data_IF_362067999745
#
_entry.id   IF_362067999745
#
_cell.length_a   1.000
_cell.length_b   1.000
_cell.length_c   1.000
_cell.angle_alpha   90.00
_cell.angle_beta   90.00
_cell.angle_gamma   90.00
#
_symmetry.space_group_name_H-M   'P 1'
#
loop_
_entity.id
_entity.type
_entity.pdbx_description
1 polymer ?
#
# COMPACT_ATOMS: atom_id res chain seq x y z
N UNK A 1 -32.55 19.94 -62.78
CA UNK A 1 -32.42 20.87 -61.64
C UNK A 1 -32.31 20.27 -60.38
N UNK A 2 -30.86 19.47 -60.24
CA UNK A 2 -30.82 18.67 -58.63
C UNK A 2 -29.80 19.36 -58.06
N UNK A 3 -30.65 19.67 -57.00
CA UNK A 3 -29.33 20.21 -55.76
C UNK A 3 -28.66 19.68 -55.06
N UNK A 4 -27.51 19.31 -54.61
CA UNK A 4 -26.81 18.54 -54.28
C UNK A 4 -26.38 18.76 -52.24
N UNK A 5 -27.18 18.35 -52.08
CA UNK A 5 -26.79 18.84 -49.94
C UNK A 5 -25.62 18.08 -49.65
N UNK A 6 -24.41 19.10 -49.49
CA UNK A 6 -22.77 18.43 -49.39
C UNK A 6 -23.49 18.42 -47.81
N UNK A 7 -23.39 16.96 -47.38
CA UNK A 7 -23.21 16.28 -45.75
C UNK A 7 -21.32 16.88 -45.12
N UNK A 8 -21.41 17.73 -44.27
CA UNK A 8 -20.05 18.22 -44.00
C UNK A 8 -19.33 16.69 -42.82
N UNK A 9 -18.17 16.49 -43.60
CA UNK A 9 -17.66 15.66 -43.11
C UNK A 9 -17.29 15.79 -41.64
N UNK A 10 -17.95 15.32 -40.55
CA UNK A 10 -16.91 14.93 -39.39
C UNK A 10 -15.36 14.78 -39.23
N UNK A 11 -14.70 15.70 -38.89
CA UNK A 11 -12.99 15.56 -38.99
C UNK A 11 -12.84 14.21 -37.69
N UNK A 12 -12.32 13.19 -38.04
CA UNK A 12 -12.04 12.45 -36.64
C UNK A 12 -10.82 12.33 -36.47
N UNK A 13 -10.13 13.33 -35.98
CA UNK A 13 -8.69 13.46 -35.89
C UNK A 13 -8.18 14.03 -34.35
N UNK A 14 -9.18 14.60 -33.60
CA UNK A 14 -8.67 14.97 -32.67
C UNK A 14 -9.13 14.46 -30.99
N UNK A 15 -8.76 12.83 -31.16
CA UNK A 15 -9.03 11.82 -30.16
C UNK A 15 -7.53 11.54 -29.65
N UNK A 16 -6.39 11.37 -30.52
CA UNK A 16 -5.25 10.86 -30.54
C UNK A 16 -4.10 11.37 -30.13
N UNK A 17 -4.29 12.72 -30.26
CA UNK A 17 -3.14 13.83 -29.73
C UNK A 17 -3.40 14.19 -28.02
N UNK A 18 -4.82 14.28 -27.63
CA UNK A 18 -5.47 14.39 -26.45
C UNK A 18 -4.88 12.97 -25.24
N UNK A 19 -5.04 12.08 -25.98
CA UNK A 19 -4.97 10.78 -24.88
C UNK A 19 -3.22 10.27 -24.79
N UNK A 20 -2.14 10.72 -26.07
CA UNK A 20 -0.92 10.69 -25.65
C UNK A 20 -0.85 11.75 -24.74
N UNK A 21 -1.06 12.99 -24.59
CA UNK A 21 -0.75 13.53 -23.97
C UNK A 21 -0.90 13.84 -22.30
N UNK A 22 -2.10 12.93 -22.40
CA UNK A 22 -2.67 12.33 -20.69
C UNK A 22 -1.91 11.45 -20.33
N UNK A 23 -1.63 10.45 -21.26
CA UNK A 23 -0.65 9.53 -20.65
C UNK A 23 1.09 9.96 -20.38
N UNK A 24 1.05 10.82 -21.27
CA UNK A 24 2.52 11.22 -20.99
C UNK A 24 2.52 12.08 -19.60
N UNK A 25 0.98 13.03 -18.77
CA UNK A 25 1.18 13.40 -17.62
C UNK A 25 1.24 12.37 -16.55
N UNK A 26 0.65 11.13 -17.05
CA UNK A 26 0.51 10.26 -15.32
C UNK A 26 1.23 9.44 -15.37
N UNK A 27 2.60 8.82 -16.50
CA UNK A 27 3.51 8.10 -15.94
C UNK A 27 4.39 8.72 -15.07
N UNK A 28 4.86 9.74 -15.20
CA UNK A 28 5.66 10.36 -13.80
C UNK A 28 5.09 10.20 -12.52
N UNK A 29 3.71 10.86 -12.69
CA UNK A 29 2.50 10.60 -11.32
C UNK A 29 3.19 9.27 -10.81
N UNK A 30 2.49 8.31 -11.52
CA UNK A 30 2.35 6.82 -11.49
C UNK A 30 4.42 6.23 -10.90
N UNK A 31 5.07 6.63 -11.63
CA UNK A 31 6.46 6.37 -11.52
C UNK A 31 7.13 6.82 -9.93
N UNK A 32 6.55 7.88 -9.61
CA UNK A 32 7.31 8.54 -8.52
C UNK A 32 6.30 8.17 -6.99
N UNK A 33 5.37 7.77 -7.10
CA UNK A 33 4.44 6.57 -6.18
C UNK A 33 5.14 5.76 -6.09
N UNK A 34 4.85 5.11 -6.91
CA UNK A 34 6.09 3.54 -6.74
C UNK A 34 7.46 3.55 -6.62
N UNK A 35 8.34 4.28 -6.65
CA UNK A 35 9.61 4.15 -6.23
C UNK A 35 9.28 4.83 -4.91
N UNK A 36 8.63 6.42 -4.20
CA UNK A 36 8.65 6.63 -3.19
C UNK A 36 7.57 5.84 -1.96
N UNK A 37 6.76 4.74 -2.28
CA UNK A 37 6.13 4.26 -1.67
C UNK A 37 7.01 2.36 -1.67
N UNK A 38 7.61 2.23 -2.49
CA UNK A 38 8.60 1.13 -2.52
C UNK A 38 9.32 1.39 -1.49
N UNK A 39 10.25 2.53 -1.63
CA UNK A 39 11.17 2.44 -0.67
C UNK A 39 10.82 2.73 0.53
N UNK A 40 9.99 3.43 0.93
CA UNK A 40 9.24 4.33 2.24
C UNK A 40 9.28 2.68 2.86
N UNK A 41 8.52 1.98 2.18
CA UNK A 41 8.26 0.36 2.13
C UNK A 41 9.20 -0.15 3.39
N UNK A 42 10.28 -0.25 2.18
CA UNK A 42 11.50 -1.46 2.67
C UNK A 42 12.41 -0.43 3.97
N UNK A 43 12.63 0.89 3.50
CA UNK A 43 12.76 1.30 4.71
C UNK A 43 12.22 1.51 6.18
N UNK A 44 10.86 1.78 6.17
CA UNK A 44 10.23 1.65 7.11
C UNK A 44 10.41 0.13 7.72
N UNK A 45 10.18 -1.30 6.90
CA UNK A 45 10.62 -2.69 7.07
C UNK A 45 11.64 -2.76 8.23
N UNK A 46 12.70 -2.13 7.42
CA UNK A 46 14.03 -2.07 8.53
C UNK A 46 14.07 -1.46 9.84
N UNK A 47 12.53 -1.08 10.47
CA UNK A 47 12.53 -0.86 11.62
C UNK A 47 12.13 -2.15 12.41
N UNK A 48 11.28 -2.44 12.04
CA UNK A 48 11.04 -4.23 12.85
C UNK A 48 12.17 -5.24 12.65
N UNK A 49 12.66 -4.92 11.62
CA UNK A 49 13.99 -6.05 11.35
C UNK A 49 15.36 -5.81 12.34
N UNK A 50 15.33 -4.44 12.49
CA UNK A 50 16.45 -4.14 13.94
C UNK A 50 15.81 -4.14 15.16
N UNK A 51 14.61 -4.68 15.66
CA UNK A 51 14.10 -4.91 16.42
C UNK A 51 14.33 -5.94 17.22
N UNK A 52 13.81 -7.05 16.12
CA UNK A 52 14.35 -8.33 16.42
C UNK A 52 15.66 -8.81 16.51
N UNK A 53 16.32 -8.12 15.60
CA UNK A 53 17.97 -8.75 15.60
C UNK A 53 18.56 -7.85 16.87
N UNK A 54 17.61 -7.24 17.40
CA UNK A 54 18.12 -6.13 18.99
C UNK A 54 17.60 -7.71 19.80
N UNK A 55 17.01 -8.54 19.73
CA UNK A 55 16.89 -9.19 20.85
C UNK A 55 15.01 -9.23 21.26
N UNK A 56 13.94 -7.74 20.26
CA UNK A 56 12.97 -8.02 20.75
C UNK A 56 12.29 -9.05 21.49
N UNK A 57 11.95 -10.08 20.71
CA UNK A 57 11.18 -11.15 20.25
C UNK A 57 11.58 -12.08 21.77
N UNK A 58 13.04 -11.87 22.09
CA UNK A 58 13.44 -12.62 23.25
C UNK A 58 12.88 -11.94 24.35
N UNK A 59 12.50 -10.82 24.58
CA UNK A 59 12.17 -10.41 25.80
C UNK A 59 10.95 -10.56 26.70
N UNK A 60 10.74 -10.68 28.18
CA UNK A 60 9.63 -11.24 28.66
C UNK A 60 8.74 -10.59 28.64
N UNK A 61 7.29 -11.56 28.64
CA UNK A 61 5.89 -10.99 28.91
C UNK A 61 5.10 -10.87 27.71
N UNK A 62 4.86 -9.46 27.65
CA UNK A 62 4.04 -8.67 26.53
C UNK A 62 4.83 -7.74 26.17
N UNK A 63 6.29 -7.30 26.47
CA UNK A 63 6.96 -6.81 25.64
C UNK A 63 7.70 -6.80 24.13
N UNK A 64 7.76 -8.03 23.93
CA UNK A 64 7.91 -8.19 22.57
C UNK A 64 6.59 -7.85 21.43
N UNK A 65 5.71 -7.66 22.01
CA UNK A 65 4.48 -7.14 21.41
C UNK A 65 3.90 -5.87 21.08
N UNK A 66 4.63 -5.05 22.39
CA UNK A 66 4.64 -3.74 22.15
C UNK A 66 6.04 -3.55 21.45
N UNK A 67 6.86 -4.08 21.45
CA UNK A 67 7.98 -3.68 20.45
C UNK A 67 7.63 -3.33 19.41
N UNK A 68 7.12 -4.55 18.48
CA UNK A 68 6.67 -5.04 17.46
C UNK A 68 5.56 -4.07 16.75
N UNK A 69 4.15 -3.85 18.04
CA UNK A 69 3.48 -2.54 17.27
C UNK A 69 4.37 -0.91 17.20
N UNK A 70 5.00 -1.10 18.13
CA UNK A 70 6.02 0.58 18.19
C UNK A 70 6.75 0.37 16.88
N UNK A 71 7.27 -0.76 16.47
CA UNK A 71 8.15 -1.13 15.09
C UNK A 71 7.50 -0.88 13.99
N UNK A 72 6.26 -1.43 13.88
CA UNK A 72 4.97 -1.26 13.04
C UNK A 72 4.69 0.26 12.53
N UNK A 73 4.38 0.95 14.17
CA UNK A 73 3.97 2.31 13.99
C UNK A 73 5.18 3.04 12.87
N UNK A 74 6.33 3.26 13.29
CA UNK A 74 7.51 3.66 13.21
C UNK A 74 7.46 3.32 11.07
N UNK A 75 7.47 2.10 10.86
CA UNK A 75 6.99 1.53 9.84
C UNK A 75 6.29 2.73 9.11
N UNK A 76 4.88 1.94 9.12
CA UNK A 76 3.94 3.28 9.00
C UNK A 76 4.46 4.81 9.07
N UNK A 77 5.00 4.97 9.93
CA UNK A 77 5.44 6.32 9.60
C UNK A 77 6.31 7.27 8.79
N UNK A 78 7.36 5.53 8.22
CA UNK A 78 7.86 6.57 6.93
C UNK A 78 7.52 5.64 5.87
N UNK A 79 6.65 5.00 5.58
CA UNK A 79 5.60 4.64 4.46
C UNK A 79 4.70 6.22 4.26
N UNK A 80 3.96 5.78 5.30
CA UNK A 80 3.05 7.55 5.03
C UNK A 80 3.65 8.80 4.82
N UNK A 81 5.00 9.27 5.19
CA UNK A 81 5.80 10.38 5.32
C UNK A 81 5.83 10.60 3.67
N UNK A 82 6.63 9.12 3.19
CA UNK A 82 7.36 8.99 1.36
C UNK A 82 5.87 9.57 0.93
N UNK A 83 4.74 8.63 1.11
CA UNK A 83 3.67 8.85 0.50
C UNK A 83 3.40 10.34 -0.08
N UNK A 84 3.50 10.37 1.46
CA UNK A 84 2.94 11.91 1.38
C UNK A 84 3.44 12.99 0.61
N UNK A 85 4.57 12.96 0.39
CA UNK A 85 5.64 13.64 -0.47
C UNK A 85 5.25 13.52 -2.06
N UNK A 86 4.71 12.84 -2.13
CA UNK A 86 4.22 12.67 -3.62
C UNK A 86 2.97 13.30 -3.90
N UNK A 87 2.00 13.01 -2.75
CA UNK A 87 0.47 13.21 -2.80
C UNK A 87 0.62 15.06 -2.23
N UNK A 88 0.78 15.36 -1.89
CA UNK A 88 1.22 16.71 -1.19
C UNK A 88 0.70 17.62 -2.28
N UNK A 89 2.04 17.61 -3.76
CA UNK A 89 2.12 18.45 -4.94
C UNK A 89 0.62 18.21 -5.56
N UNK A 90 0.11 17.19 -5.59
CA UNK A 90 -0.91 17.26 -6.41
C UNK A 90 -2.18 17.17 -5.81
N UNK A 91 -2.30 17.64 -4.47
CA UNK A 91 -3.25 17.95 -3.52
C UNK A 91 -2.92 18.25 -2.40
N UNK A 92 -3.20 19.76 -2.34
CA UNK A 92 -2.79 21.12 -1.88
C UNK A 92 -3.30 21.19 -0.72
N UNK A 93 -4.26 20.70 -0.29
CA UNK A 93 -5.05 20.46 1.00
C UNK A 93 -5.02 18.94 1.93
N UNK A 94 -4.10 18.24 1.73
CA UNK A 94 -3.55 17.01 1.99
C UNK A 94 -2.84 17.46 3.17
N UNK A 95 -2.81 16.79 4.54
CA UNK A 95 -2.67 16.99 5.50
C UNK A 95 -1.26 16.18 5.63
N UNK A 96 -0.09 16.15 5.31
CA UNK A 96 1.27 14.88 5.62
C UNK A 96 0.83 14.74 6.68
N UNK A 97 1.29 15.81 8.04
CA UNK A 97 0.87 14.83 8.76
C UNK A 97 -0.30 14.19 9.73
N UNK A 98 -1.45 14.39 9.16
CA UNK A 98 -2.66 12.94 8.91
C UNK A 98 -2.19 12.02 8.50
N UNK A 99 -1.87 12.24 7.20
CA UNK A 99 -1.60 11.17 6.42
C UNK A 99 -0.63 9.69 6.63
N UNK A 100 0.10 10.60 7.32
CA UNK A 100 1.49 9.98 8.43
C UNK A 100 0.90 9.22 9.27
N UNK A 101 0.29 10.08 10.43
CA UNK A 101 0.21 9.30 11.25
C UNK A 101 -1.24 8.53 11.27
N UNK A 102 -2.22 8.41 10.04
CA UNK A 102 -3.03 7.28 9.91
C UNK A 102 -2.30 6.63 9.44
N UNK A 103 -1.34 6.25 8.83
CA UNK A 103 -1.00 5.39 7.78
C UNK A 103 -0.06 5.09 8.97
N UNK A 104 0.52 5.38 10.22
CA UNK A 104 1.36 4.94 11.44
C UNK A 104 0.25 3.94 12.32
N UNK A 105 -0.55 4.30 12.64
CA UNK A 105 -1.94 3.78 13.39
C UNK A 105 -2.67 2.59 12.82
N UNK A 106 -2.03 2.38 11.40
CA UNK A 106 -2.97 1.32 10.36
C UNK A 106 -2.16 0.70 10.66
N UNK A 107 -0.72 0.68 10.26
CA UNK A 107 0.43 -0.30 10.67
C UNK A 107 0.46 -0.80 11.73
N UNK A 108 0.74 -0.22 12.84
CA UNK A 108 0.38 -0.72 14.08
C UNK A 108 -0.65 -1.77 14.81
N UNK A 109 -1.25 -1.29 14.21
CA UNK A 109 -3.13 -2.51 14.13
C UNK A 109 -2.71 -4.14 13.25
N UNK A 110 -1.88 -3.41 12.11
CA UNK A 110 -1.90 -4.78 11.22
C UNK A 110 -0.32 -5.34 12.06
N UNK A 111 0.25 -4.99 12.67
CA UNK A 111 1.15 -5.39 14.00
C UNK A 111 0.64 -6.47 15.13
N UNK A 112 -0.46 -5.56 15.38
CA UNK A 112 -0.59 -6.21 16.74
C UNK A 112 -1.26 -7.73 15.77
N UNK A 113 -2.10 -7.17 15.29
CA UNK A 113 -3.01 -8.30 14.87
C UNK A 113 -1.95 -9.89 14.00
N UNK A 114 -0.76 -9.42 13.44
CA UNK A 114 -0.12 -10.13 12.97
C UNK A 114 0.40 -10.75 13.83
N UNK A 115 1.05 -10.53 14.79
CA UNK A 115 1.32 -11.06 16.44
C UNK A 115 0.40 -11.72 16.80
N UNK A 116 -0.44 -11.80 16.93
CA UNK A 116 -1.98 -12.28 17.29
C UNK A 116 -1.51 -14.24 18.17
N UNK A 117 -1.06 -14.64 16.53
CA UNK A 117 -0.91 -16.54 16.93
C UNK A 117 0.41 -16.70 18.00
N UNK A 118 1.30 -15.82 17.46
CA UNK A 118 2.55 -16.22 18.37
C UNK A 118 2.43 -15.12 19.44
N UNK A 119 1.57 -14.53 20.01
CA UNK A 119 1.15 -14.03 21.34
C UNK A 119 0.26 -14.78 22.35
N UNK A 120 -0.79 -15.45 21.53
CA UNK A 120 -1.55 -16.58 22.24
C UNK A 120 -0.43 -17.54 22.53
N UNK A 121 0.20 -18.33 21.77
CA UNK A 121 0.74 -19.72 21.99
C UNK A 121 0.20 -20.88 21.67
N UNK A 122 0.30 -21.66 23.06
CA UNK A 122 -0.43 -22.91 23.02
C UNK A 122 -1.81 -22.78 22.81
N UNK A 123 -2.33 -20.79 23.22
CA UNK A 123 -4.13 -21.29 23.55
C UNK A 123 -4.31 -21.13 21.84
N UNK A 124 -4.28 -20.57 21.41
CA UNK A 124 -3.90 -20.43 19.41
C UNK A 124 -3.95 -21.81 18.93
N UNK A 125 -2.96 -23.05 19.37
CA UNK A 125 -2.76 -24.32 19.21
C UNK A 125 -3.54 -24.88 19.65
N UNK A 126 -4.50 -24.78 20.57
CA UNK A 126 -5.62 -25.54 20.98
C UNK A 126 -6.65 -25.27 20.26
N UNK A 127 -6.87 -23.99 19.54
CA UNK A 127 -8.37 -24.36 18.46
C UNK A 127 -8.39 -25.06 17.62
N UNK A 128 -9.68 -25.38 17.48
CA UNK A 128 -10.02 -26.47 15.91
C UNK A 128 -10.24 -25.53 15.37
N UNK A 129 -9.91 -25.78 13.76
CA UNK A 129 -9.83 -24.97 12.96
C UNK A 129 -10.99 -24.15 12.30
N UNK A 130 -11.85 -24.55 12.96
CA UNK A 130 -12.90 -23.72 12.50
C UNK A 130 -13.20 -22.54 13.32
N UNK A 131 -12.69 -22.98 14.29
CA UNK A 131 -12.22 -21.66 15.54
C UNK A 131 -11.02 -20.65 15.02
N UNK A 132 -10.33 -21.08 14.75
CA UNK A 132 -8.98 -20.40 13.97
C UNK A 132 -9.51 -19.57 12.50
N UNK A 133 -10.13 -20.54 11.56
CA UNK A 133 -10.90 -19.21 10.59
C UNK A 133 -12.29 -18.40 11.29
N UNK A 134 -13.10 -19.06 12.21
CA UNK A 134 -13.45 -17.52 12.47
C UNK A 134 -12.80 -16.57 12.99
N UNK A 135 -11.87 -16.68 13.35
CA UNK A 135 -11.01 -15.30 14.25
C UNK A 135 -10.18 -14.71 12.89
N UNK A 136 -9.45 -15.61 12.66
CA UNK A 136 -8.57 -15.49 11.55
C UNK A 136 -9.26 -14.78 10.20
N UNK A 137 -10.12 -15.34 9.57
CA UNK A 137 -10.61 -14.76 8.64
C UNK A 137 -10.70 -13.28 8.58
N UNK A 138 -11.71 -12.70 9.41
CA UNK A 138 -12.40 -11.44 9.99
C UNK A 138 -10.82 -10.52 10.49
N UNK A 139 -10.53 -11.29 11.05
CA UNK A 139 -8.82 -10.52 11.74
C UNK A 139 -8.06 -9.76 10.27
N UNK A 140 -8.02 -11.33 9.72
CA UNK A 140 -7.11 -10.52 7.91
C UNK A 140 -7.94 -9.94 6.92
N UNK A 141 -9.42 -9.40 7.15
CA UNK A 141 -10.07 -8.34 6.43
C UNK A 141 -9.93 -6.67 6.97
N UNK A 142 -9.55 -7.18 8.09
CA UNK A 142 -9.35 -5.80 9.27
C UNK A 142 -8.40 -5.19 8.75
N UNK A 143 -7.00 -5.60 8.94
CA UNK A 143 -5.96 -5.93 8.51
C UNK A 143 -5.49 -5.54 7.27
N UNK A 144 -6.26 -6.02 6.08
CA UNK A 144 -6.09 -5.79 4.69
C UNK A 144 -6.80 -4.48 4.43
N UNK A 145 -7.79 -4.18 5.35
CA UNK A 145 -8.28 -3.00 4.93
C UNK A 145 -7.87 -1.72 5.46
N UNK A 146 -7.63 -2.00 7.10
CA UNK A 146 -6.83 -0.71 8.09
C UNK A 146 -6.00 0.28 7.27
N UNK A 147 -5.43 -0.05 6.22
CA UNK A 147 -4.48 0.94 5.57
C UNK A 147 -5.51 1.62 4.74
N UNK A 148 -5.98 1.54 4.15
CA UNK A 148 -7.04 1.88 2.88
C UNK A 148 -8.01 2.93 3.69
N UNK A 149 -8.64 2.27 4.49
CA UNK A 149 -9.23 3.01 5.33
C UNK A 149 -9.12 4.24 6.16
N UNK A 150 -7.77 4.07 7.03
CA UNK A 150 -7.23 4.84 7.63
C UNK A 150 -6.95 6.29 6.61
N UNK A 151 -6.53 5.79 5.63
CA UNK A 151 -5.82 6.57 4.51
C UNK A 151 -6.99 7.41 3.66
N UNK A 152 -7.73 6.87 3.63
CA UNK A 152 -9.22 7.35 2.95
C UNK A 152 -10.26 8.58 4.08
N UNK A 153 -9.97 8.24 5.26
CA UNK A 153 -10.37 9.52 5.92
C UNK A 153 -9.72 10.73 5.97
N UNK A 154 -8.29 10.54 5.75
CA UNK A 154 -7.61 12.09 4.97
C UNK A 154 -7.98 12.55 3.79
N UNK A 155 -8.06 11.61 2.64
CA UNK A 155 -8.09 11.73 1.54
C UNK A 155 -9.38 12.19 0.97
N UNK A 156 -10.62 12.02 1.49
CA UNK A 156 -12.17 12.60 1.72
C UNK A 156 -12.69 13.72 2.12
N UNK A 157 -11.11 14.44 2.49
CA UNK A 157 -11.33 15.93 2.69
C UNK A 157 -11.23 16.28 1.76
N UNK A 158 -10.12 16.01 0.49
CA UNK A 158 -9.95 16.68 -0.12
C UNK A 158 -9.81 16.48 -1.94
N UNK A 159 -10.37 15.08 -1.99
CA UNK A 159 -10.45 14.28 -3.04
C UNK A 159 -11.69 13.52 -3.32
N UNK A 160 -13.16 13.89 -3.89
CA UNK A 160 -14.30 13.39 -4.05
C UNK A 160 -14.22 12.19 -4.63
N UNK A 161 -14.63 10.69 -3.99
CA UNK A 161 -15.11 9.83 -4.75
C UNK A 161 -14.07 8.83 -4.33
N UNK A 162 -13.13 9.36 -3.34
CA UNK A 162 -12.17 8.45 -2.91
C UNK A 162 -12.39 7.58 -2.04
N UNK A 163 -13.43 7.03 -1.52
CA UNK A 163 -13.92 5.43 -1.09
C UNK A 163 -12.89 4.05 -1.90
N UNK A 164 -12.79 4.64 -3.32
CA UNK A 164 -12.29 3.38 -3.88
C UNK A 164 -10.60 3.25 -3.92
N UNK A 165 -10.34 3.95 -3.15
CA UNK A 165 -8.93 4.05 -1.98
C UNK A 165 -8.46 2.67 -1.59
N UNK A 166 -9.86 2.59 -0.98
CA UNK A 166 -9.87 1.50 0.61
C UNK A 166 -9.40 0.04 -0.74
N UNK A 167 -10.46 -0.28 -1.67
CA UNK A 167 -10.28 -1.05 -2.76
C UNK A 167 -8.76 -1.26 -3.51
N UNK A 168 -8.44 -0.29 -3.97
CA UNK A 168 -6.98 -0.32 -4.58
C UNK A 168 -6.18 -0.60 -3.41
N UNK A 169 -5.96 0.44 -2.16
CA UNK A 169 -5.04 -0.57 -1.42
C UNK A 169 -5.26 -1.71 -0.88
N UNK A 170 -6.43 -2.30 -0.53
CA UNK A 170 -6.78 -3.75 -0.36
C UNK A 170 -6.81 -4.56 -1.45
N UNK A 171 -6.39 -4.48 -2.67
CA UNK A 171 -5.46 -5.03 -4.41
C UNK A 171 -4.42 -5.04 -4.40
N UNK A 172 -3.73 -3.67 -3.82
CA UNK A 172 -2.10 -3.54 -3.75
C UNK A 172 -1.71 -4.86 -2.73
N UNK A 173 -2.29 -4.92 -1.77
CA UNK A 173 -1.99 -5.59 -0.36
C UNK A 173 -1.92 -6.96 -0.91
N UNK A 174 -2.86 -7.69 -1.43
CA UNK A 174 -3.11 -9.12 -2.14
C UNK A 174 -1.84 -9.42 -2.74
N UNK A 175 -2.09 -8.20 -3.88
CA UNK A 175 -1.28 -8.47 -5.09
C UNK A 175 0.45 -9.02 -4.38
N UNK A 176 1.15 -7.82 -3.51
CA UNK A 176 1.95 -7.78 -2.77
C UNK A 176 2.04 -8.78 -2.19
N UNK A 177 1.51 -9.80 -1.18
CA UNK A 177 1.62 -10.71 0.03
C UNK A 177 1.41 -11.86 -1.37
N UNK A 178 0.27 -12.21 -2.48
CA UNK A 178 0.89 -13.18 -3.63
C UNK A 178 2.10 -13.25 -3.86
N UNK A 179 2.81 -11.80 -4.28
CA UNK A 179 4.11 -12.33 -4.65
C UNK A 179 5.06 -12.82 -3.56
N UNK A 180 4.96 -12.36 -2.15
CA UNK A 180 5.89 -12.67 -1.16
C UNK A 180 5.68 -14.12 -0.80
N UNK A 181 4.38 -14.73 -0.98
CA UNK A 181 4.19 -16.02 -1.23
C UNK A 181 4.34 -16.85 -1.72
N UNK A 182 5.09 -15.92 -3.22
CA UNK A 182 5.14 -17.29 -4.22
C UNK A 182 6.65 -16.82 -4.33
N UNK A 183 7.29 -16.39 -3.47
CA UNK A 183 9.15 -16.28 -4.00
C UNK A 183 9.39 -16.94 -2.47
N UNK A 184 8.88 -16.27 -1.11
CA UNK A 184 9.98 -16.60 0.24
C UNK A 184 9.40 -17.81 0.43
N UNK A 185 8.42 -18.86 0.63
CA UNK A 185 8.23 -20.06 0.87
C UNK A 185 8.76 -20.79 0.03
N UNK A 186 8.79 -20.98 -1.42
CA UNK A 186 9.41 -21.80 -2.03
C UNK A 186 10.85 -22.04 -2.08
N UNK A 187 11.78 -20.95 -2.10
CA UNK A 187 12.91 -20.39 -1.71
C UNK A 187 13.39 -20.72 -0.10
N UNK A 188 12.52 -20.94 0.63
CA UNK A 188 13.04 -21.05 1.85
C UNK A 188 13.14 -22.59 2.22
N UNK A 189 14.32 -22.52 2.65
CA UNK A 189 14.47 -24.42 3.58
C UNK A 189 15.08 -24.28 4.92
N UNK A 190 15.26 -25.10 5.29
CA UNK A 190 15.66 -25.49 6.95
C UNK A 190 17.29 -25.90 6.19
N UNK A 191 17.94 -24.94 7.47
CA UNK A 191 19.64 -25.22 7.37
C UNK A 191 19.98 -24.30 6.65
N UNK A 192 19.12 -23.37 5.63
CA UNK A 192 19.99 -22.11 5.40
C UNK A 192 20.84 -21.66 6.06
N UNK A 193 22.17 -20.98 5.81
CA UNK A 193 22.81 -19.80 5.89
C UNK A 193 21.89 -18.43 6.39
N UNK A 194 21.72 -17.58 7.74
CA UNK A 194 21.38 -16.30 7.28
C UNK A 194 22.15 -15.37 6.09
N UNK A 195 22.84 -15.52 5.50
CA UNK A 195 22.23 -14.28 4.53
C UNK A 195 21.69 -14.81 3.23
N UNK A 196 21.67 -16.40 3.25
CA UNK A 196 20.37 -16.92 2.14
C UNK A 196 19.28 -16.42 2.47
N UNK A 197 18.89 -16.52 3.86
CA UNK A 197 17.82 -16.05 4.47
C UNK A 197 17.47 -14.88 4.03
N UNK A 198 18.14 -14.03 4.52
CA UNK A 198 18.45 -12.60 3.87
C UNK A 198 18.24 -12.03 2.30
N UNK A 199 18.68 -12.76 1.74
CA UNK A 199 18.79 -12.36 0.32
C UNK A 199 17.22 -13.05 -0.09
N UNK A 200 16.65 -14.22 0.31
CA UNK A 200 15.03 -14.66 -0.02
C UNK A 200 14.10 -13.64 0.31
N UNK A 201 14.22 -13.40 1.77
CA UNK A 201 13.41 -12.06 2.39
C UNK A 201 13.73 -11.09 1.65
N UNK A 202 14.62 -9.92 1.31
CA UNK A 202 14.63 -9.25 0.49
C UNK A 202 14.19 -9.34 -1.25
N UNK A 203 14.55 -10.51 -1.83
CA UNK A 203 13.87 -10.45 -2.50
C UNK A 203 12.09 -10.18 -2.78
N UNK A 204 11.65 -11.64 -1.83
CA UNK A 204 10.49 -11.19 -1.40
C UNK A 204 9.55 -10.59 -1.10
N UNK A 205 10.43 -9.50 -0.54
CA UNK A 205 10.23 -8.23 0.41
C UNK A 205 9.73 -6.65 -0.43
N UNK A 206 11.27 -6.93 -1.60
CA UNK A 206 10.86 -5.87 -2.93
C UNK A 206 10.13 -5.94 -3.72
N UNK A 207 9.55 -7.31 -4.48
CA UNK A 207 8.55 -7.58 -4.87
C UNK A 207 7.16 -7.37 -4.59
N UNK A 208 7.16 -8.03 -3.07
CA UNK A 208 5.96 -7.28 -2.66
C UNK A 208 5.42 -5.86 -2.56
N UNK A 209 6.43 -4.81 -1.98
CA UNK A 209 6.59 -3.75 -2.13
C UNK A 209 6.39 -2.97 -3.25
N UNK A 210 7.16 -3.35 -4.63
CA UNK A 210 6.88 -2.78 -5.61
C UNK A 210 5.72 -3.19 -6.20
N UNK A 211 5.03 -4.24 -6.40
CA UNK A 211 3.81 -4.50 -6.90
C UNK A 211 2.75 -4.19 -6.13
N UNK A 212 2.78 -4.45 -4.48
CA UNK A 212 1.91 -3.52 -3.76
C UNK A 212 1.83 -1.70 -4.28
N UNK A 213 2.93 -1.27 -4.31
CA UNK A 213 3.11 0.22 -4.91
C UNK A 213 2.73 0.81 -5.77
N UNK A 214 3.14 -0.58 -7.32
CA UNK A 214 2.39 -0.59 -8.59
C UNK A 214 1.02 -0.36 -8.44
N UNK A 215 0.21 -1.09 -8.33
CA UNK A 215 -1.65 -1.62 -7.80
C UNK A 215 -1.78 0.07 -7.36
N UNK A 216 -1.20 0.32 -6.33
CA UNK A 216 -1.68 1.21 -5.76
C UNK A 216 -1.52 2.75 -6.47
N UNK A 217 -0.69 2.63 -6.79
CA UNK A 217 -0.03 4.00 -8.04
C UNK A 217 -1.20 4.19 -9.01
N UNK A 218 -1.39 3.17 -9.84
CA UNK A 218 -2.39 2.60 -10.65
C UNK A 218 -4.20 3.51 -9.98
N UNK A 219 -3.90 2.98 -9.12
CA UNK A 219 -5.40 3.42 -8.21
C UNK A 219 -5.30 5.00 -7.80
N UNK A 220 -4.37 5.72 -7.68
CA UNK A 220 -3.94 6.90 -7.27
C UNK A 220 -4.27 7.74 -8.74
N UNK A 221 -3.71 7.72 -10.10
CA UNK A 221 -3.80 7.95 -11.14
C UNK A 221 -5.27 8.05 -11.49
N UNK A 222 -5.79 7.40 -11.53
CA UNK A 222 -7.48 6.46 -11.90
C UNK A 222 -7.84 7.77 -10.67
N UNK A 223 -8.35 8.07 -9.36
CA UNK A 223 -8.65 8.62 -9.18
C UNK A 223 -8.32 9.96 -9.10
N UNK A 224 -7.51 10.75 -9.84
CA UNK A 224 -6.53 12.19 -10.01
C UNK A 224 -7.21 12.47 -11.34
N UNK A 225 -8.08 11.31 -12.11
CA UNK A 225 -8.48 11.42 -13.61
C UNK A 225 -9.68 12.01 -13.36
N UNK A 226 -10.43 11.84 -12.17
CA UNK A 226 -11.95 12.24 -11.42
C UNK A 226 -11.64 13.83 -11.42
N UNK A 227 -10.67 14.37 -11.37
CA UNK A 227 -10.83 15.38 -11.17
C UNK A 227 -11.29 16.97 -11.69
N UNK A 228 -12.35 17.19 -11.56
CA UNK A 228 -12.94 18.37 -12.53
C UNK A 228 -11.77 19.06 -13.10
N UNK A 229 -11.68 19.71 -14.63
CA UNK A 229 -10.37 20.75 -15.24
C UNK A 229 -9.67 21.90 -14.93
N UNK A 230 -10.81 22.28 -13.59
CA UNK A 230 -10.03 23.70 -12.89
C UNK A 230 -9.31 23.82 -12.12
N UNK A 231 -9.26 22.52 -11.71
CA UNK A 231 -7.87 21.94 -10.36
C UNK A 231 -6.41 22.25 -11.16
N UNK A 232 -6.33 22.00 -12.52
CA UNK A 232 -5.08 22.01 -13.38
C UNK A 232 -4.81 22.88 -14.02
N UNK A 233 -5.16 24.02 -13.83
CA UNK A 233 -4.86 25.51 -14.81
C UNK A 233 -4.79 26.77 -13.20
N UNK A 234 -4.53 26.45 -11.99
CA UNK A 234 -3.51 27.50 -11.15
C UNK A 234 -2.01 26.47 -10.93
N UNK A 235 -1.14 26.85 -11.97
CA UNK A 235 0.05 26.78 -11.87
C UNK A 235 1.09 27.22 -13.33
#
# INVERSE_FOLDING_TARGET
>A
MATGTAFPRRSRTSGSGDDQARVGAEWPVWRRWVVATTLGELLGFLIPVAAVAAGADHAPGPVPLLLMVLAGAGEGTVLGWAQSRVLRPLLPGLSTRAWTARTAAAAALAWLDGMGPSTLGAVYDDWSPGVRLAVGVPAAVLVLLSIGVAQWTVLRRVLPGSARWIGWTAAGWLAGLAVFLGVAPPLWHAGQGVPQVALVGALAGVGMAATMAAVTGWGLVRLLRGLPSRHRLSR
#
